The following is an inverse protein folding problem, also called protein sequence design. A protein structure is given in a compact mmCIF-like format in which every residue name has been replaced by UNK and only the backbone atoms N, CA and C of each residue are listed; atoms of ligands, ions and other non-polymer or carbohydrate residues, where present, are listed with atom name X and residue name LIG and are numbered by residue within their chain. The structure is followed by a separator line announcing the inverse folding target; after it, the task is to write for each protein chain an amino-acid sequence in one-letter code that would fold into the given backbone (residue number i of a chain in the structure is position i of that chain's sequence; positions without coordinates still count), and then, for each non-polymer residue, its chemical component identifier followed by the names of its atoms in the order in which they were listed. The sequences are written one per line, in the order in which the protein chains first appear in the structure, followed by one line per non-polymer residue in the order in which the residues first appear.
data_IF_468859430031
#
_entry.id   IF_468859430031
#
_cell.length_a   1.000
_cell.length_b   1.000
_cell.length_c   1.000
_cell.angle_alpha   90.00
_cell.angle_beta   90.00
_cell.angle_gamma   90.00
#
_symmetry.space_group_name_H-M   'P 1'
#
loop_
_entity.id
_entity.type
_entity.pdbx_description
1 polymer ?
#
# COMPACT_ATOMS: atom_id res chain seq x y z
N UNK A 1 17.08 5.51 28.21
CA UNK A 1 16.14 5.02 27.08
C UNK A 1 15.91 6.59 25.82
N UNK A 2 16.53 7.69 26.14
CA UNK A 2 15.84 8.61 25.19
C UNK A 2 17.06 8.09 24.03
N UNK A 3 18.09 8.22 24.68
CA UNK A 3 19.77 8.39 23.64
C UNK A 3 19.47 6.54 22.39
N UNK A 4 19.32 6.11 23.58
CA UNK A 4 19.40 4.64 22.52
C UNK A 4 18.16 4.73 21.32
N UNK A 5 17.12 4.58 21.82
CA UNK A 5 15.90 4.84 20.42
C UNK A 5 16.57 6.07 19.82
N UNK A 6 16.85 7.02 19.57
CA UNK A 6 17.36 8.10 18.76
C UNK A 6 18.55 7.67 18.00
N UNK A 7 19.79 7.00 18.33
CA UNK A 7 20.59 5.89 17.98
C UNK A 7 20.19 5.01 16.99
N UNK A 8 18.71 3.87 17.15
CA UNK A 8 18.72 2.97 16.83
C UNK A 8 17.40 3.72 15.73
N UNK A 9 16.80 4.29 15.51
CA UNK A 9 15.82 5.18 14.78
C UNK A 9 16.89 5.91 14.21
N UNK A 10 18.37 6.75 14.51
CA UNK A 10 19.48 7.09 13.17
C UNK A 10 20.02 6.05 12.32
N UNK A 11 20.44 5.28 12.78
CA UNK A 11 20.93 3.52 11.94
C UNK A 11 20.26 3.33 11.30
N UNK A 12 18.65 2.51 11.53
CA UNK A 12 17.76 2.17 10.72
C UNK A 12 17.11 3.43 9.53
N UNK A 13 16.57 4.34 9.93
CA UNK A 13 16.39 5.49 8.72
C UNK A 13 16.89 5.51 8.32
N UNK A 14 17.99 6.31 8.67
CA UNK A 14 19.28 6.99 8.15
C UNK A 14 19.62 6.44 6.48
N UNK A 15 20.22 5.45 6.87
CA UNK A 15 21.04 4.44 5.30
C UNK A 15 19.46 4.40 5.15
N UNK A 16 18.39 4.25 4.45
CA UNK A 16 17.35 3.82 4.08
C UNK A 16 16.78 4.97 3.31
N UNK A 17 16.51 5.99 3.93
CA UNK A 17 16.08 7.37 3.33
C UNK A 17 14.53 6.85 2.61
N UNK A 18 13.58 5.61 3.38
CA UNK A 18 12.46 5.35 3.47
C UNK A 18 11.85 5.77 4.25
N UNK A 19 10.54 6.16 4.23
CA UNK A 19 9.20 6.11 5.40
C UNK A 19 8.55 5.19 4.77
N UNK A 20 7.71 4.54 6.06
CA UNK A 20 6.18 3.59 5.66
C UNK A 20 5.40 4.50 4.04
N UNK A 21 4.82 3.99 3.60
CA UNK A 21 4.74 2.28 3.57
C UNK A 21 5.83 2.08 2.42
N UNK A 22 6.37 0.82 2.74
CA UNK A 22 7.98 0.69 2.11
C UNK A 22 7.47 -0.32 0.98
N UNK A 23 6.64 -0.87 0.61
CA UNK A 23 6.38 -1.59 -0.47
C UNK A 23 5.58 -1.25 -1.11
N UNK A 24 4.69 -0.38 -1.36
CA UNK A 24 3.75 0.00 -1.79
C UNK A 24 2.84 -0.31 -2.45
N UNK A 25 2.47 -1.66 -2.70
CA UNK A 25 2.12 -2.66 -3.10
C UNK A 25 0.39 -2.60 -2.30
N UNK A 26 -0.14 -2.07 -1.63
CA UNK A 26 -1.42 -1.70 -0.72
C UNK A 26 -1.35 -0.40 -0.04
N UNK A 27 -0.66 -0.26 0.14
CA UNK A 27 -0.68 1.14 1.29
C UNK A 27 0.55 2.26 0.15
N UNK A 28 -0.18 3.60 -0.19
CA UNK A 28 0.34 4.89 -0.90
C UNK A 28 0.69 5.84 -0.30
N UNK A 29 1.78 6.66 -0.19
CA UNK A 29 1.54 8.21 0.88
C UNK A 29 0.41 9.15 0.62
N UNK A 30 -0.49 8.55 -0.43
CA UNK A 30 -1.68 9.66 -0.45
C UNK A 30 -2.85 8.57 -0.48
N UNK A 31 -2.97 7.45 -0.57
CA UNK A 31 -3.63 6.54 0.00
C UNK A 31 -3.65 5.02 -0.41
N UNK A 32 -5.16 4.25 -0.32
CA UNK A 32 -5.06 2.89 -0.70
C UNK A 32 -4.73 2.28 -1.94
N UNK A 33 -4.13 1.38 -2.44
CA UNK A 33 -3.96 1.10 -3.49
C UNK A 33 -2.22 1.22 -4.46
N UNK A 34 -1.90 0.98 -4.83
CA UNK A 34 -1.09 1.06 -6.33
C UNK A 34 -1.75 1.87 -7.50
N UNK A 35 -1.50 2.77 -7.59
CA UNK A 35 -2.01 3.42 -8.97
C UNK A 35 -1.40 2.85 -10.17
N UNK A 36 -1.82 1.74 -10.74
CA UNK A 36 -1.83 1.15 -11.76
C UNK A 36 -1.64 1.20 -13.14
N UNK A 37 -1.95 3.14 -13.47
CA UNK A 37 -2.15 3.26 -14.63
C UNK A 37 -0.53 3.81 -14.98
N UNK A 38 -0.23 3.99 -16.65
CA UNK A 38 0.84 4.29 -16.82
C UNK A 38 1.22 5.32 -16.19
N UNK A 39 0.84 7.12 -16.30
CA UNK A 39 1.46 7.98 -15.86
C UNK A 39 2.10 8.00 -14.53
N UNK A 40 1.33 6.91 -13.70
CA UNK A 40 1.75 6.95 -12.15
C UNK A 40 2.64 5.74 -11.96
N UNK A 41 2.17 4.34 -12.31
CA UNK A 41 3.07 3.35 -12.55
C UNK A 41 4.38 3.15 -12.80
N UNK A 42 4.62 3.84 -14.00
CA UNK A 42 5.71 3.71 -15.42
C UNK A 42 6.41 4.70 -15.22
N UNK A 43 5.47 6.41 -15.30
CA UNK A 43 5.93 7.10 -15.75
C UNK A 43 6.30 8.13 -14.46
N UNK A 44 5.54 7.90 -13.89
CA UNK A 44 5.56 8.56 -12.41
C UNK A 44 5.59 9.90 -12.57
N UNK A 45 4.96 10.66 -13.32
CA UNK A 45 4.49 12.13 -13.77
C UNK A 45 3.12 12.56 -12.98
N UNK A 46 2.15 12.17 -13.09
CA UNK A 46 0.81 12.66 -12.54
C UNK A 46 0.57 12.25 -11.14
N UNK A 47 1.44 12.09 -10.10
CA UNK A 47 1.43 11.22 -8.81
C UNK A 47 0.63 12.22 -7.78
N UNK A 48 -0.27 12.14 -7.03
CA UNK A 48 -1.20 13.10 -6.30
C UNK A 48 0.05 13.75 -5.65
N UNK A 49 0.29 15.10 -4.58
CA UNK A 49 0.87 16.00 -4.16
C UNK A 49 1.52 15.37 -2.96
N UNK A 50 2.58 15.53 -2.60
CA UNK A 50 3.16 14.78 -1.50
C UNK A 50 3.36 16.07 -0.59
N UNK A 51 2.30 16.41 0.35
CA UNK A 51 2.21 17.55 1.53
C UNK A 51 3.09 17.36 2.62
N UNK A 52 3.93 18.36 3.43
CA UNK A 52 4.71 18.27 4.65
C UNK A 52 3.70 17.37 5.46
N UNK A 53 2.51 18.08 5.63
CA UNK A 53 1.91 17.29 6.50
C UNK A 53 1.85 15.27 6.53
N UNK A 54 1.55 14.96 5.77
CA UNK A 54 1.49 13.57 4.96
C UNK A 54 3.01 13.38 5.36
N UNK A 55 4.14 13.81 4.81
CA UNK A 55 5.68 13.52 4.92
C UNK A 55 5.71 13.21 6.43
N UNK A 56 5.40 14.52 7.51
CA UNK A 56 5.08 14.09 9.01
C UNK A 56 4.78 13.13 9.57
N UNK A 57 3.20 13.21 9.00
CA UNK A 57 2.53 11.58 9.23
C UNK A 57 3.16 10.23 9.27
N UNK A 58 3.68 10.05 8.02
CA UNK A 58 4.40 8.80 7.65
C UNK A 58 5.83 8.58 8.46
N UNK A 59 6.63 9.54 8.65
CA UNK A 59 7.45 9.69 9.77
C UNK A 59 7.05 9.39 10.73
N UNK A 60 6.23 9.99 11.56
CA UNK A 60 5.60 9.26 12.53
C UNK A 60 4.89 8.03 12.72
N UNK A 61 4.78 7.41 11.81
CA UNK A 61 3.98 6.05 11.56
C UNK A 61 5.22 5.38 11.52
N UNK A 62 6.24 5.79 10.73
CA UNK A 62 7.73 4.92 11.06
C UNK A 62 8.65 4.58 12.08
N UNK A 63 8.28 5.71 13.01
CA UNK A 63 8.94 6.02 14.04
C UNK A 63 8.02 4.76 15.04
N UNK A 64 6.91 4.98 14.85
CA UNK A 64 6.21 4.29 16.29
C UNK A 64 6.51 2.60 15.53
N UNK A 65 6.47 2.43 13.71
CA UNK A 65 6.81 1.22 13.44
C UNK A 65 7.78 0.38 13.87
N UNK A 66 9.00 1.29 13.95
CA UNK A 66 10.30 0.36 14.62
C UNK A 66 10.29 0.85 15.90
N UNK A 67 9.32 1.34 16.85
CA UNK A 67 9.54 1.33 18.31
C UNK A 67 8.64 0.07 18.79
N UNK A 68 7.66 -0.35 17.50
CA UNK A 68 7.07 -1.62 17.86
C UNK A 68 7.60 -3.01 17.19
N UNK A 69 7.90 -3.18 16.41
CA UNK A 69 9.51 -3.28 15.96
C UNK A 69 10.29 -3.83 17.40
N UNK A 70 11.04 -3.01 17.70
CA UNK A 70 11.85 -3.29 18.58
C UNK A 70 11.28 -3.90 20.43
N UNK A 71 10.06 -3.65 20.56
CA UNK A 71 9.43 -4.15 21.18
C UNK A 71 8.90 -5.71 21.31
N UNK A 72 8.60 -6.05 20.18
CA UNK A 72 8.22 -6.99 19.66
C UNK A 72 9.59 -8.08 19.52
N UNK A 73 10.37 -7.86 19.27
CA UNK A 73 11.88 -8.35 19.06
C UNK A 73 11.61 -8.67 20.62
N UNK A 74 11.82 -7.75 21.99
CA UNK A 74 12.47 -7.68 23.06
C UNK A 74 11.20 -8.60 23.55
N UNK A 75 9.66 -8.81 23.23
CA UNK A 75 9.19 -9.45 24.26
C UNK A 75 8.86 -10.63 23.81
N UNK A 76 9.76 -11.39 21.92
CA UNK A 76 10.22 -11.96 21.48
C UNK A 76 11.59 -13.01 22.36
N UNK A 77 12.41 -12.53 22.50
CA UNK A 77 13.77 -12.74 23.26
C UNK A 77 12.93 -13.46 24.71
N UNK A 78 12.04 -12.36 25.23
CA UNK A 78 11.96 -12.66 26.99
C UNK A 78 10.74 -14.24 26.88
N UNK A 79 9.67 -14.56 26.22
CA UNK A 79 9.03 -15.67 25.94
C UNK A 79 9.94 -16.37 25.79
N UNK A 80 10.98 -16.69 24.66
CA UNK A 80 12.18 -17.62 24.45
C UNK A 80 12.73 -17.94 25.57
N UNK A 81 13.30 -17.20 26.10
CA UNK A 81 13.87 -17.33 27.48
C UNK A 81 12.96 -17.66 28.76
N UNK A 82 11.90 -17.47 28.70
CA UNK A 82 10.76 -17.98 29.83
C UNK A 82 10.95 -19.66 30.01
N UNK A 83 10.31 -19.62 28.51
CA UNK A 83 9.64 -21.16 27.70
C UNK A 83 10.77 -22.25 28.26
N UNK A 84 12.29 -21.80 28.67
CA UNK A 84 13.55 -22.87 28.90
C UNK A 84 13.46 -23.07 30.31
N UNK A 85 13.11 -21.74 31.26
CA UNK A 85 12.53 -22.47 32.63
C UNK A 85 11.15 -22.40 32.89
N UNK A 86 10.01 -22.87 32.50
CA UNK A 86 8.85 -23.32 32.56
C UNK A 86 8.71 -24.82 32.50
N UNK A 87 8.00 -25.19 33.62
CA UNK A 87 7.65 -26.54 33.34
C UNK A 87 6.27 -27.16 32.55
N UNK A 88 5.38 -26.24 32.18
CA UNK A 88 4.52 -26.13 31.41
C UNK A 88 4.73 -25.31 30.42
N UNK A 89 5.52 -25.69 28.71
CA UNK A 89 5.77 -24.90 28.24
C UNK A 89 5.21 -25.07 26.44
N UNK A 90 4.41 -26.25 26.36
CA UNK A 90 3.83 -26.65 25.05
C UNK A 90 3.78 -25.87 24.64
N UNK A 91 2.22 -24.91 24.82
CA UNK A 91 1.49 -23.91 24.08
C UNK A 91 2.55 -23.08 23.80
N UNK A 92 3.60 -22.62 24.29
CA UNK A 92 5.01 -21.31 23.90
C UNK A 92 5.68 -22.22 22.93
N UNK A 93 6.05 -23.16 23.30
CA UNK A 93 6.89 -23.64 22.02
C UNK A 93 6.23 -24.26 21.28
N UNK A 94 5.07 -24.20 20.49
CA UNK A 94 4.04 -24.48 19.50
C UNK A 94 3.50 -23.31 18.90
N UNK A 95 3.61 -21.81 19.84
CA UNK A 95 3.36 -20.70 19.09
C UNK A 95 4.68 -19.98 18.82
N UNK A 96 6.11 -20.40 19.37
CA UNK A 96 7.22 -19.85 18.91
C UNK A 96 7.77 -20.52 17.99
N UNK A 97 7.38 -21.61 17.64
CA UNK A 97 7.62 -22.92 16.36
C UNK A 97 6.52 -21.87 15.09
N UNK A 98 5.86 -21.73 15.27
CA UNK A 98 4.80 -21.43 14.18
C UNK A 98 5.37 -19.83 13.59
N UNK A 99 5.68 -19.31 15.01
CA UNK A 99 6.35 -17.80 14.19
C UNK A 99 7.60 -17.32 13.87
N UNK A 100 8.46 -18.91 13.75
CA UNK A 100 9.79 -18.97 13.40
C UNK A 100 9.65 -19.61 11.90
N UNK A 101 8.78 -20.47 11.73
CA UNK A 101 8.82 -20.99 10.31
C UNK A 101 8.14 -20.48 9.91
N UNK A 102 7.11 -19.35 9.99
CA UNK A 102 6.31 -18.39 9.15
C UNK A 102 7.36 -17.54 9.07
N UNK A 103 8.29 -16.79 9.73
CA UNK A 103 9.05 -16.09 8.98
C UNK A 103 10.41 -16.72 8.61
N UNK A 104 10.74 -17.59 8.48
CA UNK A 104 11.61 -18.92 7.89
C UNK A 104 11.14 -18.81 6.59
N UNK A 105 9.59 -19.15 6.43
CA UNK A 105 9.07 -19.18 4.96
C UNK A 105 9.21 -17.83 4.34
N UNK A 106 8.62 -16.98 4.96
CA UNK A 106 8.86 -15.36 4.85
C UNK A 106 10.38 -15.04 4.13
N UNK A 107 11.18 -15.28 4.51
CA UNK A 107 12.73 -14.61 4.22
C UNK A 107 12.81 -15.62 2.74
N UNK A 108 12.20 -16.77 2.59
CA UNK A 108 12.13 -17.36 1.41
C UNK A 108 11.88 -16.61 -0.09
N UNK A 109 10.34 -16.15 -0.08
CA UNK A 109 9.65 -15.46 -0.88
C UNK A 109 9.94 -14.10 -0.78
N UNK A 110 9.88 -13.28 -1.96
CA UNK A 110 9.51 -11.45 -2.11
C UNK A 110 7.84 -11.86 -0.98
N UNK A 111 7.74 -10.92 -0.06
CA UNK A 111 6.88 -10.61 0.66
C UNK A 111 6.40 -9.44 0.49
N UNK A 112 4.92 -9.87 0.46
CA UNK A 112 3.74 -8.38 0.94
C UNK A 112 3.33 -7.97 2.39
N UNK A 113 3.32 -6.65 2.30
CA UNK A 113 2.97 -6.61 3.66
C UNK A 113 1.94 -7.17 4.18
N UNK A 114 0.79 -7.11 3.58
CA UNK A 114 0.03 -8.37 4.06
C UNK A 114 0.06 -9.83 5.49
N UNK A 115 1.21 -9.75 4.75
CA UNK A 115 1.94 -11.28 5.55
C UNK A 115 1.88 -11.77 6.49
N UNK A 116 2.21 -9.73 7.20
CA UNK A 116 2.61 -10.27 8.68
C UNK A 116 1.29 -9.84 9.30
N UNK A 117 0.20 -9.70 8.72
CA UNK A 117 -1.05 -9.92 9.69
C UNK A 117 -1.15 -10.97 10.35
N UNK A 118 -0.44 -12.27 9.73
CA UNK A 118 -0.95 -13.44 10.29
C UNK A 118 -0.52 -13.89 11.41
N UNK A 119 1.10 -13.07 11.57
CA UNK A 119 2.07 -12.94 12.78
C UNK A 119 1.02 -12.39 13.81
N UNK A 120 0.54 -11.19 13.56
CA UNK A 120 0.04 -10.56 14.80
C UNK A 120 -0.75 -11.36 16.07
N UNK A 121 -1.81 -12.04 15.49
CA UNK A 121 -2.55 -12.74 16.78
C UNK A 121 -1.50 -13.86 17.19
N UNK A 122 -0.49 -14.22 16.46
CA UNK A 122 0.55 -15.00 17.03
C UNK A 122 0.95 -14.61 18.50
N UNK A 123 1.66 -13.34 18.07
CA UNK A 123 2.27 -12.22 18.96
C UNK A 123 1.47 -11.81 19.77
N UNK A 124 0.38 -11.73 19.66
CA UNK A 124 -0.36 -10.93 21.06
C UNK A 124 -0.64 -12.27 21.95
N UNK A 125 -1.33 -13.63 21.27
CA UNK A 125 -1.11 -14.55 22.07
C UNK A 125 0.11 -14.88 23.28
N UNK A 126 0.85 -15.15 22.68
CA UNK A 126 2.64 -14.83 22.70
C UNK A 126 2.42 -14.43 24.05
N UNK A 127 2.86 -12.49 23.68
CA UNK A 127 2.38 -11.61 24.90
C UNK A 127 1.56 -11.70 26.22
N UNK A 128 0.31 -12.04 25.68
CA UNK A 128 -0.29 -12.78 27.32
C UNK A 128 -0.14 -13.71 27.86
N UNK A 129 0.35 -14.70 26.97
CA UNK A 129 0.80 -16.13 28.30
C UNK A 129 2.36 -16.19 28.85
N UNK A 130 2.99 -15.20 28.16
CA UNK A 130 3.99 -14.89 28.51
C UNK A 130 4.44 -13.90 30.23
N UNK A 131 3.07 -12.92 29.78
CA UNK A 131 3.19 -12.10 30.38
C UNK A 131 2.34 -12.08 31.77
N UNK A 132 2.54 -12.68 33.06
CA UNK A 132 1.99 -12.72 34.23
C UNK A 132 1.51 -11.96 34.94
N UNK A 133 2.15 -10.49 34.44
CA UNK A 133 2.10 -9.16 35.19
C UNK A 133 1.41 -8.55 34.47
N UNK A 134 0.70 -8.75 33.19
CA UNK A 134 -0.98 -8.28 32.98
C UNK A 134 -2.08 -8.24 34.17
N UNK A 135 -2.36 -7.79 35.01
CA UNK A 135 -3.20 -7.58 35.59
C UNK A 135 -4.18 -6.78 35.24
N UNK A 136 -5.16 -7.43 34.91
CA UNK A 136 -6.82 -6.86 34.59
C UNK A 136 -6.69 -5.58 34.87
N UNK A 137 -6.77 -5.93 36.24
CA UNK A 137 -7.25 -4.77 36.84
C UNK A 137 -6.52 -3.42 37.01
N UNK A 138 -5.48 -3.59 36.02
CA UNK A 138 -4.59 -1.77 35.54
C UNK A 138 -5.09 -1.56 34.30
N UNK A 139 -5.45 -2.31 33.59
CA UNK A 139 -7.00 -2.22 32.19
C UNK A 139 -7.97 -0.92 32.49
N UNK A 140 -7.38 0.76 33.08
CA UNK A 140 -7.78 1.62 33.52
C UNK A 140 -8.38 2.01 32.53
N UNK A 141 -9.35 3.05 32.93
CA UNK A 141 -10.49 3.69 31.68
C UNK A 141 -9.85 4.96 31.23
N UNK A 142 -8.34 5.34 31.09
CA UNK A 142 -7.39 5.95 30.09
C UNK A 142 -6.85 5.01 28.80
N UNK A 143 -6.82 3.77 29.39
CA UNK A 143 -5.93 2.71 28.29
C UNK A 143 -7.14 2.76 27.55
N UNK A 144 -8.37 2.01 27.67
CA UNK A 144 -9.64 1.92 27.36
C UNK A 144 -10.02 2.98 26.62
N UNK A 145 -9.79 3.98 27.24
CA UNK A 145 -10.10 5.46 26.32
C UNK A 145 -8.85 5.84 24.82
N UNK A 146 -7.52 5.70 25.70
CA UNK A 146 -6.89 5.20 24.24
C UNK A 146 -7.14 4.30 22.94
N UNK A 147 -7.20 3.00 23.38
CA UNK A 147 -7.34 2.24 22.61
C UNK A 147 -8.73 2.57 21.54
N UNK A 148 -9.90 2.90 21.89
CA UNK A 148 -11.06 3.68 21.31
C UNK A 148 -10.61 4.60 20.93
N UNK A 149 -9.99 5.57 20.88
CA UNK A 149 -9.40 6.71 20.29
C UNK A 149 -8.73 6.54 19.19
N UNK A 150 -7.75 5.59 19.38
CA UNK A 150 -6.75 4.96 18.05
C UNK A 150 -7.53 4.38 17.44
N UNK A 151 -8.54 3.41 17.38
CA UNK A 151 -9.67 2.65 16.69
C UNK A 151 -10.78 3.37 15.99
N UNK A 152 -10.93 4.83 16.95
CA UNK A 152 -11.58 5.65 15.83
C UNK A 152 -11.04 6.27 14.77
N UNK A 153 -9.97 6.81 14.94
CA UNK A 153 -8.87 7.57 14.14
C UNK A 153 -7.91 6.76 12.74
N UNK A 154 -8.06 5.00 13.42
CA UNK A 154 -8.16 4.41 12.38
C UNK A 154 -8.80 3.73 11.63
N UNK A 155 -9.81 4.13 12.10
CA UNK A 155 -11.50 3.48 11.48
C UNK A 155 -12.06 4.49 10.38
N UNK A 156 -11.77 5.85 10.87
CA UNK A 156 -12.12 7.12 9.62
C UNK A 156 -11.12 6.71 8.62
N UNK A 157 -10.07 7.06 8.99
CA UNK A 157 -8.79 6.69 8.06
C UNK A 157 -8.90 5.46 6.74
N UNK A 158 -9.29 4.29 7.45
CA UNK A 158 -9.61 3.17 6.51
C UNK A 158 -10.49 3.65 5.85
N UNK A 159 -11.89 3.98 6.57
CA UNK A 159 -13.22 4.07 5.95
C UNK A 159 -12.88 5.54 4.47
N UNK A 160 -11.85 6.37 4.84
CA UNK A 160 -12.17 7.44 3.78
C UNK A 160 -11.27 6.82 2.62
N UNK A 161 -9.96 6.37 2.82
CA UNK A 161 -9.19 5.59 1.95
C UNK A 161 -9.85 4.68 1.29
N UNK A 162 -10.43 3.60 1.90
CA UNK A 162 -11.50 3.06 1.10
C UNK A 162 -12.47 3.49 0.03
N UNK A 163 -13.26 4.67 0.67
CA UNK A 163 -13.87 5.40 -0.29
C UNK A 163 -13.32 5.73 -1.52
N UNK A 164 -12.28 6.94 -1.19
CA UNK A 164 -11.19 7.28 -2.42
C UNK A 164 -10.70 6.62 -3.41
N UNK A 165 -10.44 5.05 -2.69
CA UNK A 165 -10.51 3.99 -3.51
C UNK A 165 -11.27 3.44 -4.68
N UNK A 166 -12.07 3.14 -4.06
CA UNK A 166 -13.32 2.93 -4.91
C UNK A 166 -13.93 4.03 -5.75
N UNK A 167 -14.05 5.18 -5.06
CA UNK A 167 -14.74 6.47 -5.83
C UNK A 167 -13.59 6.61 -7.19
N UNK A 168 -12.30 6.49 -6.97
CA UNK A 168 -11.34 6.70 -7.98
C UNK A 168 -11.72 5.51 -9.10
N UNK A 169 -11.69 4.08 -8.81
CA UNK A 169 -11.96 2.97 -9.26
C UNK A 169 -13.51 2.96 -10.40
N UNK A 170 -14.40 3.21 -9.68
CA UNK A 170 -15.81 3.44 -10.58
C UNK A 170 -15.48 4.65 -11.51
N UNK A 171 -14.89 5.81 -11.14
CA UNK A 171 -14.84 6.55 -12.33
C UNK A 171 -14.35 6.22 -13.38
N UNK A 172 -13.04 5.35 -13.23
CA UNK A 172 -12.36 4.81 -14.41
C UNK A 172 -12.82 4.24 -14.93
N UNK A 173 -13.85 3.17 -14.45
CA UNK A 173 -14.18 2.19 -14.77
C UNK A 173 -15.31 3.24 -15.35
N UNK A 174 -16.06 3.83 -15.51
CA UNK A 174 -17.36 4.60 -16.34
C UNK A 174 -16.39 5.46 -17.39
N UNK A 175 -14.97 5.71 -17.32
CA UNK A 175 -14.37 6.52 -18.61
C UNK A 175 -14.48 5.29 -19.32
N UNK A 176 -13.90 4.29 -19.07
CA UNK A 176 -13.73 2.96 -20.06
C UNK A 176 -14.67 2.39 -20.28
N UNK A 177 -16.37 2.73 -19.98
CA UNK A 177 -17.44 2.08 -20.11
C UNK A 177 -17.85 2.89 -21.20
N UNK A 178 -17.75 4.54 -21.25
CA UNK A 178 -18.12 5.11 -21.95
C UNK A 178 -17.13 5.59 -23.73
N UNK A 179 -15.86 4.51 -23.55
CA UNK A 179 -15.24 4.71 -24.90
C UNK A 179 -15.57 3.23 -25.65
N UNK A 180 -16.28 2.40 -24.50
CA UNK A 180 -16.18 1.06 -25.56
C UNK A 180 -17.84 1.01 -26.02
N UNK A 181 -18.94 1.66 -25.41
CA UNK A 181 -20.26 2.30 -25.83
C UNK A 181 -19.59 2.95 -27.14
N UNK A 182 -18.90 4.01 -27.32
CA UNK A 182 -18.16 4.44 -28.33
C UNK A 182 -18.06 3.61 -29.68
N UNK A 183 -17.38 2.53 -29.53
CA UNK A 183 -17.32 1.53 -30.67
C UNK A 183 -15.74 1.08 -30.13
N UNK A 184 -14.77 2.23 -29.40
CA UNK A 184 -13.39 1.71 -29.01
C UNK A 184 -13.42 0.09 -28.58
N UNK A 185 -12.64 -0.75 -29.19
CA UNK A 185 -12.63 -1.84 -28.88
C UNK A 185 -11.45 -2.14 -27.44
N UNK A 186 -11.17 -2.97 -26.93
CA UNK A 186 -10.50 -2.65 -25.64
C UNK A 186 -8.75 -2.91 -25.84
N UNK A 187 -8.45 -3.36 -27.24
CA UNK A 187 -7.05 -3.73 -27.77
C UNK A 187 -6.24 -2.33 -27.99
N UNK A 188 -7.57 -0.82 -28.21
CA UNK A 188 -7.03 0.23 -28.38
C UNK A 188 -6.81 1.10 -27.09
N UNK A 189 -6.97 0.62 -25.96
CA UNK A 189 -7.49 1.66 -24.85
C UNK A 189 -5.76 0.79 -24.06
N UNK A 190 -5.21 1.54 -23.46
CA UNK A 190 -4.95 1.12 -21.92
C UNK A 190 -5.45 1.99 -21.01
N UNK A 191 -6.00 1.20 -20.28
CA UNK A 191 -7.24 1.50 -19.22
C UNK A 191 -6.14 1.00 -17.30
N UNK A 192 -5.04 0.31 -17.79
CA UNK A 192 -4.17 0.41 -16.47
C UNK A 192 -4.83 -1.22 -16.33
N UNK A 193 -3.79 -1.79 -15.03
CA UNK A 193 -3.95 -3.00 -15.23
C UNK A 193 -4.56 -4.39 -14.88
N UNK A 194 -5.53 -3.48 -14.28
CA UNK A 194 -7.12 -4.15 -13.91
C UNK A 194 -8.04 -4.44 -15.23
N UNK A 195 -7.62 -3.34 -15.99
CA UNK A 195 -8.94 -3.31 -17.71
C UNK A 195 -8.06 -4.05 -18.07
N UNK A 196 -6.81 -3.88 -18.72
CA UNK A 196 -6.46 -4.72 -19.33
C UNK A 196 -6.20 -6.03 -19.37
N UNK A 197 -6.28 -6.38 -17.98
CA UNK A 197 -5.88 -7.60 -17.36
C UNK A 197 -7.28 -8.67 -17.47
N UNK A 198 -8.31 -7.90 -17.71
CA UNK A 198 -9.82 -8.51 -17.53
C UNK A 198 -10.00 -8.25 -19.16
N UNK A 199 -9.60 -7.92 -20.00
CA UNK A 199 -10.02 -8.05 -21.52
C UNK A 199 -8.83 -8.86 -22.47
N UNK A 200 -7.85 -8.32 -22.37
CA UNK A 200 -6.46 -8.62 -23.12
C UNK A 200 -5.27 -9.97 -22.49
N UNK A 201 -6.00 -10.22 -21.07
CA UNK A 201 -4.77 -11.15 -20.45
C UNK A 201 -4.31 -12.60 -21.39
N UNK A 202 -3.46 -12.49 -22.17
CA UNK A 202 -2.40 -13.39 -22.60
C UNK A 202 -1.69 -14.10 -22.26
N UNK A 203 -1.29 -15.18 -21.54
CA UNK A 203 0.02 -15.87 -21.45
C UNK A 203 1.18 -15.77 -22.61
N UNK A 204 0.89 -15.83 -23.59
CA UNK A 204 1.78 -15.25 -24.72
C UNK A 204 2.13 -14.11 -24.96
N UNK A 205 1.44 -13.10 -24.63
CA UNK A 205 1.90 -11.49 -24.61
C UNK A 205 3.42 -11.08 -24.09
N UNK A 206 3.75 -10.13 -25.48
CA UNK A 206 4.99 -9.87 -25.18
C UNK A 206 4.60 -8.22 -25.01
N UNK A 207 5.52 -7.93 -23.19
CA UNK A 207 5.35 -6.25 -23.33
C UNK A 207 6.19 -5.46 -24.37
N UNK A 208 5.39 -4.33 -25.25
CA UNK A 208 6.00 -3.53 -26.23
C UNK A 208 6.77 -2.54 -25.72
N UNK A 209 8.17 -2.13 -25.98
CA UNK A 209 8.53 -0.82 -25.77
C UNK A 209 7.65 -0.07 -25.87
N UNK A 210 8.03 0.73 -24.69
CA UNK A 210 7.23 2.14 -24.44
C UNK A 210 5.86 1.96 -24.18
N UNK A 211 5.07 0.98 -24.25
CA UNK A 211 3.85 0.96 -23.52
C UNK A 211 3.79 0.16 -21.78
N UNK A 212 2.49 0.11 -21.26
CA UNK A 212 2.49 -0.30 -20.23
C UNK A 212 2.51 -2.04 -20.77
N UNK A 213 3.36 -2.68 -19.32
CA UNK A 213 3.92 -4.15 -19.89
C UNK A 213 2.91 -5.08 -19.38
N UNK A 214 1.42 -4.21 -19.21
CA UNK A 214 -0.09 -5.02 -18.46
C UNK A 214 -1.01 -5.15 -20.05
N UNK A 215 -0.57 -5.95 -20.89
CA UNK A 215 -1.70 -6.66 -21.70
C UNK A 215 -1.95 -5.42 -22.49
N UNK A 216 -1.11 -4.22 -22.96
CA UNK A 216 -1.30 -3.48 -23.81
C UNK A 216 -0.98 -3.81 -25.55
N UNK A 217 -2.39 -3.60 -26.16
CA UNK A 217 -2.32 -4.17 -27.82
C UNK A 217 -1.53 -2.61 -28.17
N UNK A 218 -2.46 -1.78 -28.26
CA UNK A 218 -2.56 -0.56 -28.81
C UNK A 218 -2.86 0.47 -27.45
N UNK A 219 -2.15 2.07 -27.59
CA UNK A 219 -2.56 3.00 -26.67
C UNK A 219 -2.96 4.00 -27.40
N UNK A 220 -3.97 4.10 -28.55
CA UNK A 220 -4.45 5.02 -28.71
C UNK A 220 -5.29 5.82 -28.10
N UNK A 221 -5.76 5.06 -27.33
CA UNK A 221 -7.02 5.81 -25.86
C UNK A 221 -6.05 5.63 -24.82
N UNK A 222 -5.61 6.24 -24.00
CA UNK A 222 -5.31 6.21 -22.79
C UNK A 222 -6.29 6.37 -21.25
N UNK A 223 -6.24 6.00 -20.17
CA UNK A 223 -6.76 6.40 -18.99
C UNK A 223 -5.78 6.88 -17.98
N UNK A 224 -5.40 7.97 -17.59
CA UNK A 224 -4.49 8.79 -16.54
C UNK A 224 -5.35 9.80 -16.19
N UNK A 225 -4.24 10.12 -14.28
CA UNK A 225 -4.62 10.71 -13.63
C UNK A 225 -4.35 12.40 -13.86
N UNK A 226 -3.46 12.44 -14.96
CA UNK A 226 -3.34 13.76 -15.72
C UNK A 226 -2.85 13.84 -17.02
N UNK A 227 -2.77 15.01 -17.60
CA UNK A 227 -1.99 15.07 -19.05
C UNK A 227 -0.87 14.02 -18.91
N UNK A 228 -0.67 13.66 -20.70
CA UNK A 228 0.27 13.16 -20.99
C UNK A 228 1.04 13.41 -22.00
N UNK A 229 2.57 13.82 -22.37
CA UNK A 229 2.86 14.66 -23.48
C UNK A 229 2.65 13.10 -24.93
N UNK A 230 2.58 13.92 -25.75
CA UNK A 230 1.84 13.18 -27.40
C UNK A 230 0.46 12.80 -27.07
N UNK A 231 -0.12 12.62 -26.32
CA UNK A 231 -1.58 12.87 -25.95
C UNK A 231 -2.48 14.18 -25.75
N UNK A 232 -3.78 13.94 -26.37
CA UNK A 232 -4.76 15.17 -25.99
C UNK A 232 -6.35 14.85 -25.13
N UNK A 233 -6.38 15.99 -24.38
CA UNK A 233 -7.66 15.67 -24.00
C UNK A 233 -8.81 15.50 -24.46
N UNK A 234 -9.44 14.16 -24.42
CA UNK A 234 -11.00 13.82 -25.29
C UNK A 234 -12.20 14.19 -23.84
N UNK A 235 -11.76 13.99 -22.86
CA UNK A 235 -12.51 13.79 -21.79
C UNK A 235 -12.26 13.70 -20.43
N UNK A 236 -12.22 14.40 -19.32
CA UNK A 236 -12.37 14.14 -17.95
C UNK A 236 -13.64 13.69 -17.37
N UNK A 237 -13.31 13.34 -16.13
CA UNK A 237 -14.35 12.62 -15.40
C UNK A 237 -14.35 13.31 -13.71
N UNK A 238 -14.47 13.40 -12.79
CA UNK A 238 -14.47 14.10 -11.68
C UNK A 238 -14.71 13.28 -10.36
N UNK A 239 -14.12 13.10 -9.63
CA UNK A 239 -14.23 12.23 -8.53
C UNK A 239 -13.98 12.91 -7.21
N UNK A 240 -14.57 12.68 -5.78
CA UNK A 240 -13.83 13.56 -4.71
C UNK A 240 -12.88 12.34 -3.80
N UNK A 241 -12.12 12.89 -3.27
CA UNK A 241 -11.42 12.43 -3.09
C UNK A 241 -11.63 12.34 -1.10
N UNK A 242 -11.83 12.36 0.33
CA UNK A 242 -12.45 12.20 1.30
C UNK A 242 -10.97 12.47 2.18
N UNK A 243 -9.70 11.82 2.00
CA UNK A 243 -8.73 11.98 2.57
C UNK A 243 -7.47 13.31 2.01
N UNK A 244 -7.97 14.10 1.19
CA UNK A 244 -7.90 14.89 0.89
C UNK A 244 -8.47 15.61 0.79
N UNK A 245 -9.63 15.85 0.90
CA UNK A 245 -10.31 16.78 1.22
C UNK A 245 -10.54 17.82 -0.40
N UNK A 246 -10.59 17.22 -1.69
CA UNK A 246 -10.83 17.32 -2.49
C UNK A 246 -11.26 17.00 -3.88
N UNK A 247 -11.59 17.26 -4.75
CA UNK A 247 -12.05 16.69 -6.05
C UNK A 247 -10.61 16.60 -6.83
N UNK A 248 -10.49 15.60 -7.60
CA UNK A 248 -9.79 14.70 -8.32
C UNK A 248 -10.22 14.54 -10.06
N UNK A 249 -9.08 14.67 -10.90
CA UNK A 249 -9.74 13.85 -12.14
C UNK A 249 -8.98 12.75 -12.83
N UNK A 250 -10.47 12.16 -13.66
CA UNK A 250 -9.89 10.60 -14.25
C UNK A 250 -9.78 11.85 -15.77
N UNK A 251 -8.87 11.44 -16.84
CA UNK A 251 -8.45 11.49 -18.13
C UNK A 251 -9.02 10.93 -18.84
N UNK A 252 -9.39 10.97 -20.01
CA UNK A 252 -9.52 9.91 -21.32
C UNK A 252 -8.47 11.17 -22.28
N UNK A 253 -7.46 10.23 -22.89
CA UNK A 253 -6.52 11.01 -23.22
C UNK A 253 -6.53 9.71 -25.02
N UNK A 254 -6.39 10.78 -25.48
CA UNK A 254 -6.33 10.29 -27.37
C UNK A 254 -4.95 10.76 -27.98
N UNK A 255 -3.85 9.53 -28.80
CA UNK A 255 -2.50 10.26 -29.16
C UNK A 255 -2.77 10.63 -29.96
N UNK A 256 -2.13 11.72 -30.41
CA UNK A 256 -1.91 12.54 -31.64
C UNK A 256 -1.16 12.28 -32.64
N UNK A 257 -1.68 12.20 -33.55
CA UNK A 257 -0.92 11.79 -34.98
C UNK A 257 0.83 12.26 -34.90
N UNK A 258 1.85 11.12 -34.85
CA UNK A 258 3.37 12.14 -35.08
C UNK A 258 2.86 12.60 -36.68
N UNK A 259 3.73 13.89 -36.84
CA UNK A 259 3.22 14.44 -37.76
C UNK A 259 4.69 14.01 -38.48
N UNK A 260 4.38 12.97 -39.59
CA UNK A 260 5.79 12.26 -40.38
C UNK A 260 6.75 13.54 -41.32
N UNK A 261 6.57 14.72 -40.78
CA UNK A 261 7.00 16.06 -41.52
C UNK A 261 8.42 16.25 -40.93
N UNK A 262 9.50 15.70 -40.49
CA UNK A 262 10.80 15.62 -39.86
C UNK A 262 11.47 14.39 -40.00
N UNK A 263 11.45 13.98 -41.13
CA UNK A 263 12.28 12.51 -41.71
C UNK A 263 12.49 13.31 -43.06
N UNK A 264 13.85 13.71 -43.30
CA UNK A 264 14.86 14.39 -44.59
C UNK A 264 16.12 13.75 -43.77
#
# INVERSE_FOLDING_TARGET
MSSFFVVVMGRLIWPIRKTMPFIGNVLRYFGLGPLTLRDTYLLKVNLPSYSLGLKVFWLIITAMGVLGAVLLLYYLCLAIIQTFSESEKWLKVVILSAILIYLFLFGVKYPFDRYFLFLLPLFMVLLVISNNYINQQYIGKKITAFALTMTFIWGGFTMAATHDYLAWNRTRWQALNDLMEQGVTPEYIDGGYEFNGWYLNDVKYKPQRGKSYWWVNRDDYIISSGLLEGYQEVKRYPFTRWLLLKQDNIFVLHKIAEDKTNGT
#
